data_IF_100374769479
#
_entry.id   IF_100374769479
#
_cell.length_a   1.000
_cell.length_b   1.000
_cell.length_c   1.000
_cell.angle_alpha   90.00
_cell.angle_beta   90.00
_cell.angle_gamma   90.00
#
_symmetry.space_group_name_H-M   'P 1'
#
loop_
_entity.id
_entity.type
_entity.pdbx_description
1 polymer ?
#
# COMPACT_ATOMS: atom_id res chain seq x y z
N UNK A 1 41.00 25.15 -9.55
CA UNK A 1 40.53 25.84 -9.01
C UNK A 1 38.96 24.74 -9.09
N UNK A 2 39.20 24.10 -7.66
CA UNK A 2 38.33 22.35 -7.88
C UNK A 2 36.45 23.14 -6.95
N UNK A 3 35.82 23.18 -7.74
CA UNK A 3 34.56 22.82 -7.82
C UNK A 3 34.15 21.83 -6.98
N UNK A 4 33.47 21.95 -5.87
CA UNK A 4 32.96 20.62 -5.00
C UNK A 4 31.55 20.72 -5.17
N UNK A 5 31.37 19.54 -5.60
CA UNK A 5 29.69 18.32 -5.98
C UNK A 5 29.22 18.53 -4.40
N UNK A 6 28.10 19.10 -4.45
CA UNK A 6 27.05 18.58 -3.25
C UNK A 6 26.96 17.23 -2.74
N UNK A 7 26.96 17.15 -1.57
CA UNK A 7 26.25 15.33 -1.08
C UNK A 7 25.07 15.65 -1.49
N UNK A 8 24.43 14.51 -1.70
CA UNK A 8 23.35 14.02 -1.88
C UNK A 8 22.42 14.27 0.23
N UNK A 9 21.19 14.98 -0.63
CA UNK A 9 20.31 15.13 1.16
C UNK A 9 19.63 13.63 0.86
N UNK A 10 19.35 12.69 1.68
CA UNK A 10 18.51 11.82 1.69
C UNK A 10 16.55 12.15 1.47
N UNK A 11 15.93 11.74 0.78
CA UNK A 11 14.56 11.55 1.14
C UNK A 11 13.94 11.76 2.30
N UNK A 12 13.73 12.98 2.89
CA UNK A 12 13.41 12.63 4.78
C UNK A 12 11.43 12.35 4.47
N UNK A 13 11.42 10.73 4.84
CA UNK A 13 10.08 10.47 4.85
C UNK A 13 9.64 11.03 6.19
N UNK A 14 8.95 11.51 6.49
CA UNK A 14 7.74 11.92 7.26
C UNK A 14 6.85 11.21 7.29
N UNK A 15 6.45 10.16 8.09
CA UNK A 15 5.85 9.41 8.53
C UNK A 15 4.47 9.64 9.33
N UNK A 16 3.16 9.59 8.48
CA UNK A 16 1.95 9.20 9.32
C UNK A 16 1.38 9.39 10.39
N UNK A 17 2.21 10.04 11.03
CA UNK A 17 2.01 10.60 12.83
C UNK A 17 0.07 11.11 12.79
N UNK A 18 -0.05 12.04 11.55
CA UNK A 18 -1.53 12.82 11.77
C UNK A 18 -2.79 11.90 11.68
N UNK A 19 -2.69 10.51 10.86
CA UNK A 19 -3.93 9.74 10.49
C UNK A 19 -4.03 8.56 11.53
N UNK A 20 -3.37 8.26 12.53
CA UNK A 20 -3.48 7.82 13.67
C UNK A 20 -3.87 8.20 14.92
N UNK A 21 -4.06 9.55 15.70
CA UNK A 21 -4.45 10.18 16.38
C UNK A 21 -6.07 10.28 15.94
N UNK A 22 -6.13 10.29 14.50
CA UNK A 22 -7.96 10.23 14.18
C UNK A 22 -8.40 8.96 14.44
N UNK A 23 -7.90 7.98 14.53
CA UNK A 23 -8.30 6.72 14.52
C UNK A 23 -8.37 6.32 16.25
N UNK A 24 -7.55 6.57 16.81
CA UNK A 24 -7.87 6.94 18.22
C UNK A 24 -9.23 7.28 18.60
N UNK A 25 -9.24 8.69 18.08
CA UNK A 25 -10.70 9.36 18.29
C UNK A 25 -11.87 8.90 18.00
N UNK A 26 -11.61 8.05 16.76
CA UNK A 26 -13.03 7.20 16.55
C UNK A 26 -13.42 6.38 17.28
N UNK A 27 -12.50 5.42 17.56
CA UNK A 27 -12.42 4.26 18.65
C UNK A 27 -13.12 4.34 20.26
N UNK A 28 -12.49 5.92 20.58
CA UNK A 28 -12.77 6.94 21.94
C UNK A 28 -14.09 7.35 21.76
N UNK A 29 -14.60 7.40 20.54
CA UNK A 29 -16.21 7.93 20.33
C UNK A 29 -17.58 7.29 20.63
N UNK A 30 -16.68 6.16 20.19
CA UNK A 30 -17.69 4.60 19.96
C UNK A 30 -17.87 4.42 21.36
N UNK A 31 -16.71 4.68 22.28
CA UNK A 31 -16.41 4.30 23.75
C UNK A 31 -16.95 5.40 24.59
N UNK A 32 -17.50 6.77 24.22
CA UNK A 32 -18.14 7.81 24.46
C UNK A 32 -19.49 8.40 24.58
N UNK A 33 -20.20 7.67 23.28
CA UNK A 33 -21.55 7.31 22.92
C UNK A 33 -22.46 7.37 24.42
N UNK A 34 -22.16 6.11 25.10
CA UNK A 34 -23.27 5.88 26.57
C UNK A 34 -23.60 6.97 27.54
N UNK A 35 -22.77 7.97 27.29
CA UNK A 35 -22.85 9.23 28.52
C UNK A 35 -24.55 9.77 27.55
N UNK A 36 -25.13 9.68 26.74
CA UNK A 36 -26.18 10.73 25.97
C UNK A 36 -27.48 9.88 25.33
N UNK A 37 -27.14 8.56 25.12
CA UNK A 37 -28.65 8.49 24.19
C UNK A 37 -28.94 6.88 25.01
N UNK A 38 -30.46 6.54 25.21
CA UNK A 38 -30.50 5.72 25.44
C UNK A 38 -30.70 4.49 24.13
N UNK A 39 -30.09 2.99 25.30
CA UNK A 39 -30.36 1.95 24.61
C UNK A 39 -31.07 1.50 23.55
N UNK A 40 -32.64 1.82 23.52
CA UNK A 40 -33.71 1.58 23.08
C UNK A 40 -34.24 2.55 21.73
N UNK A 41 -33.15 3.72 21.46
CA UNK A 41 -33.13 4.24 20.87
C UNK A 41 -31.95 3.88 19.42
N UNK A 42 -31.03 3.16 20.23
CA UNK A 42 -29.69 2.93 19.66
C UNK A 42 -29.63 1.47 19.07
N UNK A 43 -30.47 0.26 19.10
CA UNK A 43 -30.42 -0.77 18.66
C UNK A 43 -31.07 -1.15 17.24
N UNK A 44 -31.92 -0.06 17.11
CA UNK A 44 -32.32 0.09 15.47
C UNK A 44 -31.04 0.49 14.54
N UNK A 45 -30.32 1.56 15.05
CA UNK A 45 -29.04 2.22 14.46
C UNK A 45 -27.56 1.33 14.34
N UNK A 46 -27.37 0.28 15.32
CA UNK A 46 -26.39 -0.36 15.29
C UNK A 46 -26.63 -1.14 14.25
N UNK A 47 -28.10 -2.34 14.36
CA UNK A 47 -28.42 -3.16 13.19
C UNK A 47 -28.53 -2.38 11.87
N UNK A 48 -28.39 -1.10 11.40
CA UNK A 48 -28.03 -0.72 10.37
C UNK A 48 -26.86 -0.30 10.01
N UNK A 49 -25.67 -0.08 11.11
CA UNK A 49 -24.17 0.03 10.97
C UNK A 49 -23.48 -1.41 11.09
N UNK A 50 -24.11 -2.37 11.48
CA UNK A 50 -23.92 -3.93 11.06
C UNK A 50 -24.21 -4.24 9.76
N UNK A 51 -25.14 -4.11 9.28
CA UNK A 51 -25.64 -4.55 7.94
C UNK A 51 -24.80 -3.42 6.90
N UNK A 52 -24.79 -2.30 7.23
CA UNK A 52 -23.92 -1.38 6.38
C UNK A 52 -22.31 -1.75 6.40
N UNK A 53 -21.30 -2.02 7.50
CA UNK A 53 -20.34 -3.11 7.46
C UNK A 53 -20.24 -4.33 6.82
N UNK A 54 -21.01 -4.88 6.69
CA UNK A 54 -20.95 -5.95 5.93
C UNK A 54 -21.24 -5.84 4.38
N UNK A 55 -21.37 -5.27 4.33
CA UNK A 55 -22.11 -4.85 2.74
C UNK A 55 -20.78 -3.68 2.46
N UNK A 56 -20.43 -3.17 3.13
CA UNK A 56 -19.41 -2.02 3.25
C UNK A 56 -17.65 -3.03 3.04
N UNK A 57 -17.57 -4.14 3.90
CA UNK A 57 -16.64 -5.08 3.49
C UNK A 57 -16.61 -6.22 2.12
N UNK A 58 -17.63 -6.68 2.03
CA UNK A 58 -17.90 -7.58 1.14
C UNK A 58 -17.77 -6.93 -0.30
N UNK A 59 -18.20 -5.22 -0.32
CA UNK A 59 -17.57 -4.46 -1.77
C UNK A 59 -16.12 -4.28 -1.14
N UNK A 60 -15.51 -4.21 -0.33
CA UNK A 60 -14.33 -3.62 -0.09
C UNK A 60 -13.29 -4.89 -0.72
N UNK A 61 -13.74 -5.89 -0.12
CA UNK A 61 -12.74 -7.16 -0.94
C UNK A 61 -13.12 -7.48 -2.04
N UNK A 62 -14.20 -7.20 -3.08
CA UNK A 62 -14.83 -7.60 -4.16
C UNK A 62 -13.77 -6.53 -5.12
N UNK A 63 -14.13 -5.12 -4.30
CA UNK A 63 -12.91 -4.24 -5.41
C UNK A 63 -11.34 -4.62 -5.13
N UNK A 64 -11.37 -5.07 -4.08
CA UNK A 64 -9.67 -5.34 -4.33
C UNK A 64 -9.17 -6.43 -4.81
N UNK A 65 -9.72 -7.23 -4.77
CA UNK A 65 -9.66 -8.43 -6.21
C UNK A 65 -9.86 -8.01 -7.59
N UNK A 66 -10.64 -7.04 -7.42
CA UNK A 66 -10.69 -6.27 -8.83
C UNK A 66 -9.84 -5.76 -9.27
N UNK A 67 -9.33 -4.45 -8.46
CA UNK A 67 -8.47 -3.69 -8.63
C UNK A 67 -7.14 -4.65 -8.72
N UNK A 68 -6.70 -5.52 -8.24
CA UNK A 68 -5.53 -6.71 -7.98
C UNK A 68 -5.65 -7.62 -9.09
N UNK A 69 -6.15 -7.27 -9.92
CA UNK A 69 -6.33 -8.42 -11.41
C UNK A 69 -6.50 -7.00 -12.58
N UNK A 70 -6.70 -5.71 -12.26
CA UNK A 70 -6.72 -5.17 -13.55
C UNK A 70 -5.30 -4.24 -13.82
N UNK A 71 -4.57 -4.51 -12.19
CA UNK A 71 -3.44 -3.89 -12.56
C UNK A 71 -2.68 -5.12 -12.88
N UNK A 72 -2.49 -6.35 -12.74
CA UNK A 72 -1.88 -7.49 -13.16
C UNK A 72 -2.11 -7.47 -15.10
N UNK A 73 -3.29 -7.56 -15.16
CA UNK A 73 -3.65 -7.77 -16.66
C UNK A 73 -3.25 -6.25 -17.51
N UNK A 74 -2.70 -4.94 -16.93
CA UNK A 74 -2.75 -3.53 -17.56
C UNK A 74 -0.80 -4.10 -17.41
N UNK A 75 -0.20 -4.63 -16.36
CA UNK A 75 0.96 -4.58 -16.26
C UNK A 75 1.45 -6.04 -17.56
N UNK A 76 0.88 -7.03 -17.49
CA UNK A 76 0.92 -7.93 -19.01
C UNK A 76 1.17 -7.12 -20.21
N UNK A 77 -0.55 -6.09 -20.24
CA UNK A 77 -0.34 -5.17 -21.73
C UNK A 77 0.83 -4.56 -21.76
N UNK A 78 1.55 -3.92 -21.07
CA UNK A 78 2.67 -2.84 -21.34
C UNK A 78 3.81 -3.63 -21.39
N UNK A 79 4.15 -4.79 -20.66
CA UNK A 79 4.93 -5.95 -20.69
C UNK A 79 5.18 -6.27 -22.32
N UNK A 80 4.26 -6.93 -22.80
CA UNK A 80 3.88 -7.09 -23.97
C UNK A 80 4.57 -6.20 -25.43
N UNK A 81 3.54 -4.98 -25.16
CA UNK A 81 3.82 -3.44 -25.92
C UNK A 81 5.40 -3.11 -26.18
N UNK A 82 5.99 -3.45 -24.90
CA UNK A 82 7.34 -3.03 -24.47
C UNK A 82 8.36 -4.02 -25.11
N UNK A 83 8.09 -5.30 -24.72
CA UNK A 83 8.71 -6.52 -25.53
C UNK A 83 9.29 -6.14 -27.19
N UNK A 84 7.85 -5.80 -27.68
CA UNK A 84 7.46 -5.94 -29.18
C UNK A 84 7.64 -4.62 -29.46
N UNK A 85 7.68 -3.91 -28.63
CA UNK A 85 8.82 -2.32 -29.04
C UNK A 85 10.23 -2.57 -29.42
N UNK A 86 10.90 -3.21 -28.21
CA UNK A 86 12.60 -3.63 -28.03
C UNK A 86 12.63 -4.66 -29.50
N UNK A 87 11.73 -5.45 -29.96
CA UNK A 87 12.18 -6.27 -30.68
C UNK A 87 11.74 -5.66 -31.99
N UNK A 88 10.98 -4.65 -32.45
CA UNK A 88 10.74 -4.13 -33.79
C UNK A 88 12.12 -3.27 -34.26
N UNK A 89 12.23 -2.18 -32.89
CA UNK A 89 13.44 -1.70 -32.71
C UNK A 89 14.89 -2.43 -32.87
N UNK A 90 15.33 -3.60 -32.70
CA UNK A 90 16.09 -4.35 -33.40
C UNK A 90 15.81 -4.34 -34.52
N UNK A 91 14.56 -4.49 -35.58
CA UNK A 91 14.53 -5.20 -36.76
C UNK A 91 15.06 -3.75 -37.49
N UNK A 92 14.23 -2.34 -37.01
CA UNK A 92 14.27 -1.06 -37.94
C UNK A 92 15.76 -0.71 -37.63
N UNK A 93 16.39 -1.04 -36.82
CA UNK A 93 18.34 -0.26 -36.79
C UNK A 93 18.92 -1.38 -37.80
N UNK A 94 18.49 -2.44 -38.44
CA UNK A 94 19.09 -3.39 -38.56
C UNK A 94 19.39 -4.30 -38.20
N UNK A 95 19.83 -4.68 -36.78
CA UNK A 95 20.68 -5.36 -35.68
C UNK A 95 20.33 -6.51 -35.78
N UNK A 96 18.92 -7.14 -36.12
CA UNK A 96 18.32 -8.08 -36.74
C UNK A 96 17.74 -7.70 -38.12
N UNK A 97 17.83 -8.74 -38.98
CA UNK A 97 17.89 -8.82 -40.27
C UNK A 97 16.09 -9.60 -40.51
N UNK A 98 15.34 -8.84 -41.76
CA UNK A 98 14.48 -9.07 -41.73
C UNK A 98 14.14 -10.99 -41.43
N UNK A 99 15.51 -11.69 -41.60
CA UNK A 99 15.07 -13.47 -41.77
C UNK A 99 15.29 -13.57 -40.76
N UNK A 100 15.28 -12.65 -39.38
CA UNK A 100 15.66 -12.66 -38.22
C UNK A 100 17.09 -13.50 -38.00
N UNK A 101 18.42 -12.83 -38.47
CA UNK A 101 19.67 -13.52 -38.52
C UNK A 101 20.47 -11.94 -37.67
N UNK A 102 20.97 -12.04 -36.40
CA UNK A 102 21.57 -11.43 -36.34
C UNK A 102 22.56 -10.19 -37.11
N UNK A 103 23.05 -8.90 -37.28
CA UNK A 103 23.71 -8.53 -37.88
C UNK A 103 25.23 -8.21 -36.77
N UNK A 104 26.16 -8.67 -36.17
CA UNK A 104 26.77 -7.91 -35.48
C UNK A 104 27.70 -6.48 -35.62
N UNK A 105 28.16 -6.86 -36.96
CA UNK A 105 29.05 -5.80 -38.02
C UNK A 105 28.02 -4.31 -37.82
N UNK A 106 27.01 -4.38 -37.87
CA UNK A 106 25.56 -3.36 -37.70
C UNK A 106 25.71 -2.56 -36.20
N UNK A 107 26.16 -3.07 -35.37
CA UNK A 107 26.79 -3.21 -33.73
C UNK A 107 27.60 -1.62 -33.69
N UNK A 108 28.76 -2.31 -34.66
CA UNK A 108 29.82 -1.42 -34.24
C UNK A 108 29.79 0.29 -35.22
N UNK A 109 29.07 -0.07 -36.58
CA UNK A 109 28.65 0.98 -37.23
C UNK A 109 27.72 2.09 -36.07
N UNK A 110 26.12 1.34 -36.12
CA UNK A 110 26.04 2.05 -35.01
C UNK A 110 26.51 2.54 -33.51
N UNK A 111 27.23 2.32 -33.00
CA UNK A 111 28.01 2.56 -32.00
C UNK A 111 29.10 3.89 -32.09
N UNK A 112 29.42 3.78 -33.04
CA UNK A 112 30.40 4.62 -33.62
C UNK A 112 29.72 6.24 -34.21
N UNK A 113 28.59 5.92 -34.43
CA UNK A 113 27.88 7.13 -34.43
C UNK A 113 26.83 7.38 -33.62
N UNK A 114 27.37 8.60 -32.93
CA UNK A 114 26.85 9.22 -31.75
C UNK A 114 25.16 9.63 -32.05
N UNK A 115 24.79 9.55 -33.12
CA UNK A 115 22.81 10.35 -32.82
C UNK A 115 22.36 8.92 -33.00
N UNK A 116 22.75 8.02 -33.40
CA UNK A 116 21.76 6.88 -33.33
C UNK A 116 21.75 6.49 -32.20
N UNK A 117 20.44 5.62 -32.09
CA UNK A 117 19.66 5.40 -30.37
C UNK A 117 19.20 3.66 -30.54
N UNK A 118 19.58 3.24 -29.67
CA UNK A 118 18.55 1.49 -29.82
C UNK A 118 19.01 1.35 -28.37
N UNK A 119 18.01 0.82 -27.87
CA UNK A 119 17.88 0.19 -26.29
C UNK A 119 19.37 -0.69 -25.94
N UNK A 120 19.69 -1.27 -27.09
CA UNK A 120 21.23 -1.94 -26.85
C UNK A 120 22.12 -1.31 -27.16
N UNK A 121 22.51 -0.20 -27.83
CA UNK A 121 23.31 0.65 -28.04
C UNK A 121 23.92 1.52 -26.65
N UNK A 122 22.45 1.78 -26.11
CA UNK A 122 22.47 2.96 -25.19
C UNK A 122 22.87 1.79 -23.36
N UNK A 123 22.35 0.09 -23.72
CA UNK A 123 23.28 -0.34 -22.65
C UNK A 123 24.72 -0.85 -22.72
N UNK A 124 25.15 -0.90 -23.97
CA UNK A 124 26.86 -0.93 -24.73
C UNK A 124 27.34 0.80 -24.04
N UNK A 125 26.53 1.74 -24.36
CA UNK A 125 27.41 3.41 -24.21
C UNK A 125 27.18 4.00 -22.28
N UNK A 126 25.72 3.41 -21.85
CA UNK A 126 26.30 3.40 -20.27
C UNK A 126 27.15 2.20 -19.69
N UNK A 127 27.81 1.52 -20.05
CA UNK A 127 28.88 0.65 -20.04
C UNK A 127 28.52 -0.54 -19.30
N UNK A 128 26.99 -1.00 -19.40
CA UNK A 128 26.31 -1.98 -18.73
C UNK A 128 26.41 -3.27 -19.55
N UNK A 129 26.72 -3.18 -20.27
CA UNK A 129 27.33 -4.48 -21.23
C UNK A 129 28.56 -4.02 -22.49
N UNK A 130 29.33 -5.12 -22.33
CA UNK A 130 30.31 -4.98 -23.23
C UNK A 130 30.26 -4.82 -24.73
N UNK A 131 31.25 -4.76 -25.61
CA UNK A 131 30.53 -5.01 -27.02
C UNK A 131 30.56 -6.19 -27.51
N UNK A 132 31.35 -7.26 -26.91
CA UNK A 132 31.47 -8.14 -27.09
C UNK A 132 30.06 -9.28 -26.97
N UNK A 133 29.68 -8.91 -25.62
CA UNK A 133 28.47 -9.46 -24.87
C UNK A 133 27.41 -8.77 -25.38
N UNK A 134 27.21 -7.67 -26.22
CA UNK A 134 26.13 -7.45 -27.07
C UNK A 134 25.88 -8.09 -28.39
N UNK A 135 26.65 -8.32 -28.69
CA UNK A 135 27.08 -9.20 -29.89
C UNK A 135 26.98 -10.36 -29.72
N UNK A 136 27.27 -11.06 -28.52
CA UNK A 136 26.78 -11.99 -28.29
C UNK A 136 25.26 -12.48 -27.55
N UNK A 137 24.89 -11.78 -27.21
CA UNK A 137 23.53 -11.42 -26.93
C UNK A 137 22.37 -10.87 -28.01
N UNK A 138 23.14 -10.64 -29.17
CA UNK A 138 22.05 -10.44 -30.23
C UNK A 138 22.14 -11.90 -30.95
N UNK A 139 23.19 -12.61 -31.08
CA UNK A 139 22.88 -13.81 -31.40
C UNK A 139 22.17 -15.05 -31.03
N UNK A 140 22.25 -14.91 -29.96
CA UNK A 140 21.41 -15.84 -28.78
C UNK A 140 19.87 -15.28 -29.33
N UNK A 141 20.09 -14.15 -29.34
CA UNK A 141 18.22 -13.27 -29.49
C UNK A 141 17.64 -13.99 -30.41
N UNK A 142 18.83 -13.85 -31.87
CA UNK A 142 18.34 -14.22 -33.26
C UNK A 142 17.58 -15.80 -33.61
N UNK A 143 18.91 -16.62 -32.57
CA UNK A 143 18.71 -17.69 -32.13
C UNK A 143 17.49 -18.51 -32.01
N UNK A 144 16.88 -17.75 -30.64
CA UNK A 144 15.64 -18.06 -29.84
C UNK A 144 14.93 -17.42 -30.94
N UNK A 145 14.77 -16.00 -31.35
CA UNK A 145 13.98 -16.17 -32.70
C UNK A 145 13.06 -16.63 -33.55
N UNK A 146 14.53 -17.85 -34.12
CA UNK A 146 13.63 -18.85 -35.09
C UNK A 146 13.86 -19.75 -34.65
N UNK A 147 13.47 -20.48 -32.97
CA UNK A 147 12.95 -21.45 -32.13
C UNK A 147 11.40 -21.35 -31.86
N UNK A 148 9.99 -21.77 -32.30
CA UNK A 148 9.24 -21.76 -32.25
C UNK A 148 8.95 -22.23 -30.94
N UNK A 149 9.74 -23.02 -30.35
CA UNK A 149 9.63 -23.62 -28.93
C UNK A 149 10.18 -22.68 -27.75
N UNK A 150 10.72 -21.86 -28.36
CA UNK A 150 11.37 -20.92 -26.99
C UNK A 150 11.14 -19.37 -26.71
N UNK A 151 9.58 -18.96 -26.50
CA UNK A 151 9.06 -17.96 -26.25
C UNK A 151 9.58 -17.36 -24.84
N UNK A 152 9.95 -18.12 -23.99
CA UNK A 152 10.14 -17.93 -22.17
C UNK A 152 11.91 -17.18 -22.23
N UNK A 153 12.45 -18.22 -23.50
CA UNK A 153 14.27 -17.34 -24.08
C UNK A 153 14.15 -16.33 -24.47
N UNK A 154 13.14 -16.57 -25.30
CA UNK A 154 12.87 -14.96 -26.03
C UNK A 154 12.76 -13.85 -25.13
N UNK A 155 11.94 -13.70 -24.11
CA UNK A 155 11.38 -13.28 -22.74
C UNK A 155 12.38 -12.92 -22.01
N UNK A 156 13.08 -13.86 -21.27
CA UNK A 156 14.30 -13.99 -20.08
C UNK A 156 15.57 -13.05 -20.68
N UNK A 157 15.81 -12.84 -22.44
CA UNK A 157 17.24 -12.44 -23.23
C UNK A 157 16.64 -11.01 -23.22
N UNK A 158 15.44 -10.55 -23.68
CA UNK A 158 14.70 -9.26 -23.71
C UNK A 158 14.64 -8.60 -21.87
N UNK A 159 14.54 -9.38 -21.19
CA UNK A 159 14.44 -9.19 -19.92
C UNK A 159 15.78 -8.93 -19.19
N UNK A 160 17.39 -8.89 -19.71
CA UNK A 160 18.22 -8.53 -19.49
C UNK A 160 18.93 -6.95 -20.03
N UNK A 161 17.56 -6.29 -21.02
CA UNK A 161 17.96 -5.26 -21.21
C UNK A 161 16.89 -4.34 -20.28
N UNK A 162 18.16 -2.68 -19.53
CA UNK A 162 17.62 -2.13 -18.58
C UNK A 162 15.92 -1.46 -18.86
N UNK A 163 15.47 -1.24 -20.08
CA UNK A 163 13.80 -0.71 -19.86
C UNK A 163 12.88 -1.87 -19.96
N UNK A 164 13.64 -3.69 -19.91
CA UNK A 164 12.23 -4.22 -19.15
C UNK A 164 12.95 -4.36 -17.62
N UNK A 165 13.92 -4.38 -17.17
CA UNK A 165 14.19 -4.40 -15.78
C UNK A 165 13.85 -3.48 -15.10
N UNK A 166 13.81 -2.27 -15.61
CA UNK A 166 13.46 -0.90 -15.17
C UNK A 166 11.77 -1.04 -15.06
N UNK A 167 10.85 -1.58 -15.84
CA UNK A 167 10.01 -2.13 -15.95
C UNK A 167 9.64 -2.86 -15.31
N UNK A 168 10.01 -3.92 -14.75
CA UNK A 168 9.79 -5.11 -13.90
C UNK A 168 9.76 -4.88 -12.69
N UNK A 169 10.47 -3.68 -11.99
CA UNK A 169 11.11 -3.37 -10.45
C UNK A 169 9.58 -2.17 -10.28
N UNK A 170 9.46 -1.69 -11.55
CA UNK A 170 8.00 -0.65 -11.13
C UNK A 170 6.73 -1.51 -11.59
N UNK A 171 6.67 -2.25 -12.12
CA UNK A 171 5.78 -3.11 -11.60
C UNK A 171 5.11 -3.87 -10.44
N UNK A 172 6.96 -4.57 -9.83
CA UNK A 172 6.48 -5.10 -8.36
C UNK A 172 6.12 -4.22 -7.35
N UNK A 173 7.15 -3.07 -7.61
CA UNK A 173 6.76 -1.71 -6.90
C UNK A 173 5.33 -1.61 -6.80
N UNK A 174 4.43 -1.42 -7.97
CA UNK A 174 3.41 -0.77 -7.88
C UNK A 174 2.12 -2.23 -7.32
N UNK A 175 2.46 -3.46 -7.62
CA UNK A 175 1.99 -4.69 -7.07
C UNK A 175 1.88 -4.52 -5.59
N UNK A 176 3.16 -4.49 -4.92
CA UNK A 176 2.82 -4.37 -3.72
C UNK A 176 2.59 -2.98 -2.66
N UNK A 177 2.66 -2.07 -3.33
CA UNK A 177 1.50 -0.45 -3.16
C UNK A 177 0.04 -1.50 -3.52
N UNK A 178 0.14 -1.69 -4.17
CA UNK A 178 -1.72 -2.17 -4.28
C UNK A 178 -2.75 -2.94 -3.40
N UNK A 179 -0.98 -4.19 -2.82
CA UNK A 179 -1.53 -4.67 -2.28
C UNK A 179 -1.34 -3.98 -0.40
N UNK A 180 -0.71 -3.56 -0.39
CA UNK A 180 -0.72 -2.55 1.06
C UNK A 180 -1.58 -1.76 1.36
N UNK A 181 -1.89 -1.24 0.05
CA UNK A 181 -2.98 -0.49 0.00
C UNK A 181 -4.64 -0.97 0.35
N UNK A 182 -5.02 -2.28 -0.26
CA UNK A 182 -5.88 -3.06 0.00
C UNK A 182 -5.59 -3.44 1.45
N UNK A 183 -4.77 -3.70 2.18
CA UNK A 183 -4.44 -4.44 3.66
C UNK A 183 -5.03 -3.10 4.58
N UNK A 184 -4.45 -2.28 4.21
CA UNK A 184 -4.54 -1.36 5.28
C UNK A 184 -6.15 -0.53 5.24
N UNK A 185 -7.08 -0.39 4.28
CA UNK A 185 -8.69 -0.53 4.04
C UNK A 185 -8.94 -1.79 4.80
N UNK A 186 -8.58 -2.87 5.11
CA UNK A 186 -9.15 -4.33 5.25
C UNK A 186 -8.98 -3.82 6.82
N UNK A 187 -7.70 -3.11 7.48
CA UNK A 187 -7.75 -2.47 9.34
C UNK A 187 -8.84 -1.90 9.61
N UNK A 188 -8.66 -0.95 8.71
CA UNK A 188 -9.90 0.12 8.82
C UNK A 188 -11.27 -0.13 9.02
N UNK A 189 -11.62 -1.00 8.03
CA UNK A 189 -12.80 -2.11 8.09
C UNK A 189 -12.91 -2.75 9.67
N UNK A 190 -11.94 -3.38 9.41
CA UNK A 190 -12.34 -4.39 11.28
C UNK A 190 -12.37 -3.56 12.63
N UNK A 191 -11.55 -2.11 12.08
CA UNK A 191 -11.45 -1.48 13.72
C UNK A 191 -12.97 -0.90 13.48
N UNK A 192 -13.48 -0.09 12.26
CA UNK A 192 -14.89 -0.13 12.14
C UNK A 192 -15.93 -0.74 13.01
N UNK A 193 -15.42 -2.55 12.45
CA UNK A 193 -16.56 -3.50 12.87
C UNK A 193 -16.56 -3.64 14.13
N UNK A 194 -15.26 -3.98 15.00
CA UNK A 194 -14.46 -3.95 16.23
C UNK A 194 -15.38 -2.97 17.02
N UNK A 195 -15.46 -1.42 16.25
CA UNK A 195 -16.52 -0.16 17.12
C UNK A 195 -17.75 -0.29 17.19
N UNK A 196 -18.33 -0.85 16.29
CA UNK A 196 -20.01 -1.15 15.77
C UNK A 196 -19.93 -2.80 16.81
N UNK A 197 -19.53 -3.24 16.92
CA UNK A 197 -19.28 -4.48 17.99
C UNK A 197 -19.94 -4.06 19.48
N UNK A 198 -18.67 -3.12 20.00
CA UNK A 198 -18.53 -2.20 20.99
C UNK A 198 -20.15 -1.59 21.36
N UNK A 199 -20.15 -0.97 20.75
CA UNK A 199 -21.77 0.08 20.70
C UNK A 199 -23.02 -1.06 20.46
N UNK A 200 -23.21 -2.30 19.68
CA UNK A 200 -24.14 -3.05 20.01
C UNK A 200 -24.25 -3.71 21.53
N UNK A 201 -22.65 -4.43 21.71
CA UNK A 201 -22.87 -4.63 22.99
C UNK A 201 -23.40 -3.64 23.93
N UNK A 202 -23.28 -2.60 23.99
CA UNK A 202 -24.03 -1.58 24.62
C UNK A 202 -25.61 -1.31 24.83
N UNK A 203 -25.79 -1.18 23.64
CA UNK A 203 -27.43 -1.33 23.27
C UNK A 203 -27.88 -2.30 23.78
N UNK A 204 -27.22 -3.23 23.85
CA UNK A 204 -28.27 -4.88 24.39
C UNK A 204 -27.92 -5.16 25.93
N UNK A 205 -27.16 -4.46 26.91
CA UNK A 205 -27.09 -4.04 28.23
C UNK A 205 -28.33 -3.46 29.66
N UNK A 206 -29.37 -3.55 28.75
CA UNK A 206 -30.33 -3.72 29.28
C UNK A 206 -31.19 -3.04 30.09
N UNK A 207 -29.74 -2.05 30.74
CA UNK A 207 -30.31 -0.81 31.78
C UNK A 207 -29.12 0.44 32.49
N UNK A 208 -29.02 1.20 31.71
CA UNK A 208 -27.71 2.15 31.95
C UNK A 208 -28.21 2.35 33.60
N UNK A 209 -27.22 2.15 34.29
CA UNK A 209 -27.14 1.77 35.49
C UNK A 209 -27.60 3.50 36.25
N UNK A 210 -28.52 3.63 36.60
CA UNK A 210 -28.44 5.23 37.19
C UNK A 210 -27.96 5.74 38.56
N UNK A 211 -26.62 5.29 38.74
CA UNK A 211 -25.94 5.75 39.33
C UNK A 211 -24.73 5.04 38.86
N UNK A 212 -23.75 6.16 38.69
CA UNK A 212 -22.35 5.87 37.81
C UNK A 212 -21.52 4.91 39.10
N UNK A 213 -21.70 3.64 38.41
CA UNK A 213 -20.79 2.51 38.97
C UNK A 213 -19.03 2.48 38.17
N UNK A 214 -18.42 3.40 38.94
CA UNK A 214 -16.82 3.58 38.16
C UNK A 214 -16.38 2.05 38.28
N UNK A 215 -16.56 0.63 39.18
CA UNK A 215 -15.82 -0.23 38.75
C UNK A 215 -16.60 -0.97 37.90
N UNK A 216 -17.68 -0.85 37.59
CA UNK A 216 -18.60 -1.91 36.64
C UNK A 216 -18.18 -1.05 35.57
N UNK A 217 -17.90 0.45 35.04
CA UNK A 217 -17.71 0.92 33.84
C UNK A 217 -16.48 0.64 33.68
N UNK A 218 -15.36 0.63 34.38
CA UNK A 218 -14.31 0.04 34.26
C UNK A 218 -13.89 -1.37 33.77
N UNK A 219 -14.48 -2.25 34.88
CA UNK A 219 -14.47 -3.65 33.95
C UNK A 219 -15.25 -4.07 32.81
N UNK A 220 -15.92 -3.29 32.48
CA UNK A 220 -16.84 -3.18 30.90
C UNK A 220 -15.65 -2.66 29.90
N UNK A 221 -15.03 -1.32 30.19
CA UNK A 221 -13.86 -1.04 29.22
C UNK A 221 -12.61 -1.54 29.16
N UNK A 222 -12.58 -1.85 30.58
CA UNK A 222 -11.12 -3.01 30.26
C UNK A 222 -11.72 -4.49 29.10
N UNK A 223 -12.60 -4.85 29.74
CA UNK A 223 -13.36 -6.31 29.13
C UNK A 223 -13.26 -6.12 27.14
N UNK A 224 -13.96 -4.61 26.91
CA UNK A 224 -14.35 -4.74 25.63
C UNK A 224 -13.51 -3.80 24.75
N UNK A 225 -12.30 -2.84 25.49
CA UNK A 225 -11.97 -1.72 24.63
C UNK A 225 -10.18 -2.02 24.88
N UNK A 226 -9.57 -2.28 26.13
CA UNK A 226 -8.68 -2.23 26.69
C UNK A 226 -7.98 -3.66 26.11
N UNK A 227 -8.47 -5.01 26.28
CA UNK A 227 -8.17 -6.19 25.76
C UNK A 227 -8.12 -6.37 24.21
N UNK A 228 -8.48 -5.43 23.56
CA UNK A 228 -8.37 -5.56 21.93
C UNK A 228 -7.17 -4.60 21.29
N UNK A 229 -6.42 -4.15 22.51
CA UNK A 229 -5.36 -2.99 21.88
C UNK A 229 -4.32 -4.30 22.04
N UNK A 230 -3.78 -4.07 20.79
CA UNK A 230 -2.73 -5.39 20.68
C UNK A 230 -0.92 -5.12 21.05
N UNK A 231 -0.99 -3.79 21.34
CA UNK A 231 0.48 -3.27 21.14
C UNK A 231 0.40 -2.55 23.14
N UNK A 232 1.34 -3.18 23.39
CA UNK A 232 1.43 -2.98 25.26
C UNK A 232 1.30 -1.78 25.51
N UNK A 233 2.47 -1.26 24.80
CA UNK A 233 2.97 0.40 25.21
C UNK A 233 1.55 0.60 25.40
N UNK A 234 0.53 1.11 24.59
CA UNK A 234 -0.91 1.47 23.97
C UNK A 234 -1.45 1.69 24.90
N UNK A 235 -2.04 -0.14 25.40
CA UNK A 235 -2.70 -0.53 26.21
C UNK A 235 -2.54 -0.59 27.60
N UNK A 236 -1.09 0.12 28.30
CA UNK A 236 -1.12 0.77 28.82
C UNK A 236 -1.39 2.16 28.96
N UNK A 237 -1.36 2.90 28.28
CA UNK A 237 -1.37 3.97 27.81
C UNK A 237 -2.87 4.59 28.19
N UNK A 238 -3.55 3.68 27.43
CA UNK A 238 -5.21 3.76 27.54
C UNK A 238 -5.62 3.38 28.67
N UNK A 239 -5.36 2.50 29.55
CA UNK A 239 -5.58 2.15 31.23
C UNK A 239 -4.93 3.40 31.98
N UNK A 240 -4.48 4.08 32.08
CA UNK A 240 -3.81 5.52 32.38
C UNK A 240 -5.20 6.38 32.31
N UNK A 241 -5.39 6.22 31.01
CA UNK A 241 -6.39 7.61 30.77
C UNK A 241 -7.63 7.27 31.07
N UNK A 242 -7.95 5.99 31.15
CA UNK A 242 -9.47 5.62 31.72
C UNK A 242 -9.58 5.97 33.32
N UNK A 243 -8.47 5.37 33.72
CA UNK A 243 -8.39 5.74 35.31
C UNK A 243 -8.50 6.89 35.61
N UNK A 244 -8.16 8.49 34.58
CA UNK A 244 -8.17 9.77 34.39
C UNK A 244 -9.46 10.19 34.41
N UNK A 245 -10.11 9.14 33.33
CA UNK A 245 -11.68 9.95 33.10
C UNK A 245 -12.60 9.33 34.05
N UNK A 246 -12.30 8.45 34.48
CA UNK A 246 -12.65 7.26 35.79
C UNK A 246 -12.45 8.50 36.58
N UNK A 247 -11.75 9.32 36.96
CA UNK A 247 -11.79 10.27 38.23
C UNK A 247 -12.86 10.82 38.35
N UNK A 248 -13.29 11.49 39.52
CA UNK A 248 -14.48 12.54 39.53
C UNK A 248 -14.24 13.70 39.52
N UNK A 249 -14.56 14.51 38.33
CA UNK A 249 -14.24 15.76 38.19
C UNK A 249 -14.23 16.37 39.97
N UNK A 250 -12.99 16.67 40.36
CA UNK A 250 -13.69 18.15 41.81
C UNK A 250 -14.54 18.88 41.80
N UNK A 251 -15.97 18.76 42.90
CA UNK A 251 -16.99 19.52 42.77
C UNK A 251 -16.22 20.70 42.58
N UNK A 252 -16.56 21.55 41.69
CA UNK A 252 -16.33 23.16 41.22
C UNK A 252 -17.66 23.34 42.44
N UNK A 253 -16.48 23.80 43.87
CA UNK A 253 -17.66 24.76 45.22
C UNK A 253 -17.89 25.99 44.58
N UNK A 254 -19.25 25.97 44.37
CA UNK A 254 -20.29 26.85 44.35
C UNK A 254 -19.56 28.69 45.16
N UNK A 255 -19.29 28.41 46.36
CA UNK A 255 -18.73 29.25 47.70
C UNK A 255 -17.62 29.80 47.19
N UNK A 256 -16.85 29.59 46.52
CA UNK A 256 -15.28 30.33 46.34
C UNK A 256 -15.56 31.94 45.20
N UNK A 257 -16.56 31.56 44.74
CA UNK A 257 -17.20 32.98 43.43
C UNK A 257 -17.69 33.94 43.97
N UNK A 258 -16.21 34.72 45.31
CA UNK A 258 -16.80 36.26 45.38
C UNK A 258 -17.95 36.74 45.28
N UNK A 259 -18.15 36.84 47.13
CA UNK A 259 -19.01 38.39 46.78
C UNK A 259 -18.25 38.94 48.05
N UNK A 260 -17.81 40.14 47.85
CA UNK A 260 -17.05 40.94 49.04
C UNK A 260 -15.63 40.66 49.16
#
# INVERSE_FOLDING_TARGET
MLATVPKNTEPSARPLRMTHALALVAGAAGALIPACANPTTIAPITAQQAHALEVLSAHTEASRVLLERQVVASLEIQRIALTGRLHRELLTTGLLSPDLEAVPIRLEELLADAEQSSTLIEEVRLGRMRIAEAQAWLIDYALTCKMSQAPEAKRALLAQLSPIEQFEAGASALQHAVVAHGEAIQILVNELRADAQAIDLYAHQGELPTTWDRAKTRALIEQYVLARIDNPDRRDAAAELLDLLLTPWPAIDPTEGGAS
#
